data_IF_478552729887
#
_entry.id   IF_478552729887
#
_cell.length_a   1.000
_cell.length_b   1.000
_cell.length_c   1.000
_cell.angle_alpha   90.00
_cell.angle_beta   90.00
_cell.angle_gamma   90.00
#
_symmetry.space_group_name_H-M   'P 1'
#
loop_
_entity.id
_entity.type
_entity.pdbx_description
1 polymer ?
#
# COMPACT_ATOMS: atom_id res chain seq x y z
N UNK A 1 26.59 -2.42 -1.76
CA UNK A 1 25.77 -3.36 -1.46
C UNK A 1 25.41 -2.76 -2.99
N UNK A 2 25.18 -3.69 -4.40
CA UNK A 2 24.95 -2.81 -5.82
C UNK A 2 23.35 -2.89 -5.55
N UNK A 3 22.54 -1.76 -6.24
CA UNK A 3 21.50 -1.82 -6.19
C UNK A 3 20.42 -2.78 -6.88
N UNK A 4 21.22 -3.22 -7.94
CA UNK A 4 19.96 -4.54 -8.31
C UNK A 4 20.24 -5.50 -7.99
N UNK A 5 21.61 -5.97 -7.17
CA UNK A 5 21.07 -7.13 -5.99
C UNK A 5 20.73 -7.12 -4.28
N UNK A 6 20.00 -5.75 -4.32
CA UNK A 6 19.49 -5.17 -2.89
C UNK A 6 17.36 -5.54 -3.90
N UNK A 7 17.49 -4.97 -4.61
CA UNK A 7 16.32 -4.79 -5.18
C UNK A 7 16.05 -6.44 -5.57
N UNK A 8 16.52 -7.15 -6.26
CA UNK A 8 16.25 -8.70 -5.85
C UNK A 8 15.89 -9.57 -5.25
N UNK A 9 16.77 -8.96 -3.88
CA UNK A 9 16.61 -9.58 -2.70
C UNK A 9 15.53 -9.09 -1.65
N UNK A 10 14.94 -8.27 -2.11
CA UNK A 10 13.19 -7.38 -1.34
C UNK A 10 12.71 -8.27 -2.35
N UNK A 11 12.38 -8.48 -3.61
CA UNK A 11 11.26 -8.79 -4.54
C UNK A 11 10.88 -10.16 -3.84
N UNK A 12 12.15 -10.70 -3.70
CA UNK A 12 11.95 -12.43 -3.54
C UNK A 12 11.61 -12.59 -1.79
N UNK A 13 12.18 -11.55 -0.92
CA UNK A 13 11.30 -11.86 0.23
C UNK A 13 9.51 -11.31 -0.49
N UNK A 14 9.49 -10.41 -0.26
CA UNK A 14 7.74 -10.07 -0.73
C UNK A 14 7.29 -10.95 -1.27
N UNK A 15 7.60 -11.23 -2.30
CA UNK A 15 7.03 -12.57 -2.84
C UNK A 15 6.56 -14.02 -1.61
N UNK A 16 7.31 -14.32 -0.98
CA UNK A 16 7.05 -15.18 0.12
C UNK A 16 6.31 -15.23 1.16
N UNK A 17 5.40 -13.43 1.14
CA UNK A 17 4.44 -13.18 2.18
C UNK A 17 2.90 -13.10 1.35
N UNK A 18 2.79 -13.71 0.35
CA UNK A 18 1.78 -13.80 -0.07
C UNK A 18 0.71 -14.42 0.22
N UNK A 19 1.07 -15.48 1.55
CA UNK A 19 -0.53 -16.27 2.58
C UNK A 19 -0.97 -15.39 3.52
N UNK A 20 -0.02 -14.20 3.92
CA UNK A 20 -1.08 -13.06 5.22
C UNK A 20 -1.11 -12.03 4.46
N UNK A 21 -1.59 -11.63 3.05
CA UNK A 21 -1.79 -9.98 2.72
C UNK A 21 -2.59 -9.92 3.49
N UNK A 22 -4.16 -10.14 3.49
CA UNK A 22 -4.85 -9.27 4.11
C UNK A 22 -4.79 -8.61 5.05
N UNK A 23 -4.12 -9.46 5.74
CA UNK A 23 -4.08 -8.43 7.66
C UNK A 23 -2.62 -7.52 7.15
N UNK A 24 -1.53 -7.34 6.41
CA UNK A 24 -0.69 -6.46 5.70
C UNK A 24 -0.92 -5.54 5.68
N UNK A 25 -2.26 -5.91 3.89
CA UNK A 25 -2.59 -4.60 3.45
C UNK A 25 -3.98 -3.43 4.16
N UNK A 26 -4.31 -4.35 5.41
CA UNK A 26 -5.44 -3.73 6.38
C UNK A 26 -4.09 -3.01 7.43
N UNK A 27 -2.89 -3.53 8.13
CA UNK A 27 -2.03 -2.95 8.97
C UNK A 27 -1.66 -1.42 7.43
N UNK A 28 -1.36 -1.30 6.79
CA UNK A 28 -0.60 -0.86 5.71
C UNK A 28 -1.83 0.55 5.60
N UNK A 29 -2.87 0.02 4.89
CA UNK A 29 -4.04 0.93 5.43
C UNK A 29 -4.13 1.71 6.74
N UNK A 30 -4.30 1.36 7.64
CA UNK A 30 -4.26 1.89 8.97
C UNK A 30 -3.53 3.09 9.38
N UNK A 31 -2.26 2.98 9.10
CA UNK A 31 -1.22 3.91 8.73
C UNK A 31 -1.36 4.84 7.59
N UNK A 32 -1.20 4.82 6.62
CA UNK A 32 -2.26 5.32 5.16
C UNK A 32 -3.24 6.39 5.53
N UNK A 33 -4.32 5.98 6.44
CA UNK A 33 -5.07 6.42 6.86
C UNK A 33 -5.24 7.73 8.26
N UNK A 34 -4.03 7.38 9.14
CA UNK A 34 -4.03 8.03 10.13
C UNK A 34 -2.87 9.20 9.41
N UNK A 35 -2.23 9.07 8.43
CA UNK A 35 -1.42 10.55 7.74
C UNK A 35 -1.86 11.25 7.01
N UNK A 36 -3.26 10.90 6.16
CA UNK A 36 -4.48 11.33 5.54
C UNK A 36 -5.14 11.96 6.20
N UNK A 37 -5.38 11.76 7.57
CA UNK A 37 -5.97 12.26 8.79
C UNK A 37 -5.35 13.65 9.32
N UNK A 38 -4.18 13.11 9.58
CA UNK A 38 -2.92 13.94 9.74
C UNK A 38 -2.63 15.49 9.37
N UNK A 39 -2.05 14.85 7.66
CA UNK A 39 -1.91 16.08 6.57
C UNK A 39 -3.59 16.64 6.34
N UNK A 40 -4.25 16.59 6.48
CA UNK A 40 -5.70 16.64 5.86
C UNK A 40 -5.49 16.64 4.27
N UNK A 41 -4.71 15.76 3.82
CA UNK A 41 -5.12 15.29 2.27
C UNK A 41 -6.26 15.46 1.30
N UNK A 42 -6.53 16.07 0.80
CA UNK A 42 -7.99 16.04 0.08
C UNK A 42 -7.83 15.33 -1.13
N UNK A 43 -6.68 15.24 -1.85
CA UNK A 43 -6.66 14.23 -2.96
C UNK A 43 -5.56 13.15 -2.84
N UNK A 44 -5.97 12.30 -3.30
CA UNK A 44 -5.27 11.04 -3.14
C UNK A 44 -4.61 10.03 -4.46
N UNK A 45 -3.60 9.71 -4.62
CA UNK A 45 -3.32 9.09 -5.27
C UNK A 45 -2.89 7.53 -5.50
N UNK A 46 -3.63 6.23 -6.02
CA UNK A 46 -3.75 5.33 -5.53
C UNK A 46 -3.33 4.23 -6.25
N UNK A 47 -1.69 3.95 -6.26
CA UNK A 47 -1.09 2.82 -7.73
C UNK A 47 -2.09 1.27 -7.64
N UNK A 48 -2.07 0.75 -8.92
CA UNK A 48 -2.61 -0.34 -9.13
C UNK A 48 -0.99 -1.38 -8.20
N UNK A 49 -1.40 -1.93 -6.96
CA UNK A 49 -0.75 -3.15 -6.94
C UNK A 49 0.19 -3.75 -7.22
N UNK A 50 1.24 -4.27 -7.38
CA UNK A 50 1.92 -5.70 -7.97
C UNK A 50 1.23 -6.78 -6.59
N UNK A 51 1.55 -7.95 -7.29
CA UNK A 51 1.01 -9.64 -7.27
C UNK A 51 1.84 -9.39 -5.74
N UNK A 52 3.00 -8.96 -5.31
CA UNK A 52 3.67 -8.75 -3.44
C UNK A 52 3.43 -7.61 -2.87
N UNK A 53 2.90 -6.20 -3.32
CA UNK A 53 2.73 -5.11 -3.18
C UNK A 53 1.19 -5.27 -2.12
N UNK A 54 1.18 -4.68 -1.30
CA UNK A 54 -0.07 -4.26 -0.56
C UNK A 54 -1.49 -3.77 -1.37
N UNK A 55 -2.28 -4.07 -1.28
CA UNK A 55 -3.36 -3.62 -1.95
C UNK A 55 -4.35 -2.93 -1.79
N UNK A 56 -4.09 -1.26 -1.82
CA UNK A 56 -4.53 -0.38 -1.05
C UNK A 56 -6.03 -0.10 -1.84
N UNK A 57 -6.33 -0.74 -3.11
CA UNK A 57 -7.43 -0.56 -3.87
C UNK A 57 -8.18 -1.10 -3.16
N UNK A 58 -8.50 -1.97 -2.55
CA UNK A 58 -9.63 -2.82 -1.78
C UNK A 58 -10.22 -1.73 -0.69
N UNK A 59 -9.54 -0.93 -0.09
CA UNK A 59 -10.14 0.10 0.73
C UNK A 59 -10.65 1.64 -0.13
N UNK A 60 -10.55 1.04 -1.43
CA UNK A 60 -10.82 2.38 -2.14
C UNK A 60 -12.02 3.64 -1.89
N UNK A 61 -12.94 2.43 -1.38
CA UNK A 61 -14.59 3.12 -1.05
C UNK A 61 -14.53 3.75 0.45
N UNK A 62 -13.64 3.59 1.10
CA UNK A 62 -13.22 3.93 2.60
C UNK A 62 -13.10 5.57 2.31
N UNK A 63 -11.67 5.79 1.17
CA UNK A 63 -11.12 6.74 0.95
C UNK A 63 -11.98 7.61 -0.27
N UNK A 64 -13.00 7.48 -0.91
CA UNK A 64 -13.55 7.98 -1.78
C UNK A 64 -14.99 9.25 -0.93
N UNK A 65 -15.40 8.51 -0.03
CA UNK A 65 -16.26 9.35 0.65
C UNK A 65 -15.70 10.30 1.01
N UNK A 66 -14.51 10.72 1.43
CA UNK A 66 -14.18 11.98 2.25
C UNK A 66 -12.64 12.71 1.23
N UNK A 67 -12.07 11.87 0.31
CA UNK A 67 -11.08 12.31 -0.68
C UNK A 67 -11.17 12.27 -1.89
N UNK A 68 -10.65 13.25 -2.71
CA UNK A 68 -10.76 12.58 -4.34
C UNK A 68 -9.62 11.95 -4.76
N UNK A 69 -10.05 10.57 -5.46
CA UNK A 69 -9.09 9.46 -5.23
C UNK A 69 -8.65 9.87 -7.34
N UNK A 70 -6.98 9.08 -7.10
CA UNK A 70 -6.75 9.60 -8.36
C UNK A 70 -6.12 8.19 -9.05
#
# INVERSE_FOLDING_TARGET
>A
MQKTSFRTLQKNRLAQHKKLKFKQDFIVFKECFNLIKKTKAKNILIFIPLGYEPNLLKFRHIFSKNHKLF
#
